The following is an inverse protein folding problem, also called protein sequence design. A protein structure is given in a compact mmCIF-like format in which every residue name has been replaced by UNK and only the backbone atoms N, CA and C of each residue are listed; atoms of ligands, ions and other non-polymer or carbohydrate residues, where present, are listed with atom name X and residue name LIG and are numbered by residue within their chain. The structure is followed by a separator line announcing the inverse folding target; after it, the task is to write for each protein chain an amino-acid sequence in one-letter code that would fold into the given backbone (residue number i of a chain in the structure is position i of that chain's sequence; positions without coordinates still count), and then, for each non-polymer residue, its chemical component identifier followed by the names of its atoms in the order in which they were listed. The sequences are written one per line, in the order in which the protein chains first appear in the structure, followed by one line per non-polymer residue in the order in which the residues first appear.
data_IF_040518590135
#
_entry.id   IF_040518590135
#
_cell.length_a   1.000
_cell.length_b   1.000
_cell.length_c   1.000
_cell.angle_alpha   90.00
_cell.angle_beta   90.00
_cell.angle_gamma   90.00
#
_symmetry.space_group_name_H-M   'P 1'
#
loop_
_entity.id
_entity.type
_entity.pdbx_description
1 polymer ?
#
# COMPACT_ATOMS: atom_id res chain seq x y z
N UNK A 1 17.59 5.83 -2.16
CA UNK A 1 17.32 6.37 -2.70
C UNK A 1 15.55 5.93 -2.11
N UNK A 2 14.48 7.11 -1.52
CA UNK A 2 13.31 6.93 -1.56
C UNK A 2 12.51 6.42 -2.42
N UNK A 3 11.33 5.40 -1.83
CA UNK A 3 10.25 5.24 -2.85
C UNK A 3 9.61 6.39 -3.66
N UNK A 4 9.74 7.72 -3.09
CA UNK A 4 9.16 8.45 -4.26
C UNK A 4 9.90 9.38 -5.04
N UNK A 5 11.51 9.09 -4.91
CA UNK A 5 12.28 9.45 -5.76
C UNK A 5 12.78 8.47 -6.82
N UNK A 6 11.63 7.01 -6.22
CA UNK A 6 12.23 5.91 -7.77
C UNK A 6 10.79 6.37 -8.47
N UNK A 7 9.44 6.69 -7.93
CA UNK A 7 8.51 7.00 -8.68
C UNK A 7 8.83 8.44 -9.56
N UNK A 8 9.05 9.39 -9.13
CA UNK A 8 9.52 10.45 -9.92
C UNK A 8 10.84 9.97 -11.21
N UNK A 9 11.41 9.49 -10.74
CA UNK A 9 12.61 8.44 -11.61
C UNK A 9 11.92 7.72 -12.83
N UNK A 10 10.62 7.37 -12.52
CA UNK A 10 9.96 6.39 -13.80
C UNK A 10 9.15 7.19 -14.30
N UNK A 11 8.72 7.95 -13.34
CA UNK A 11 8.02 8.97 -14.45
C UNK A 11 8.88 10.02 -15.37
N UNK A 12 9.69 10.44 -14.86
CA UNK A 12 10.50 11.00 -15.71
C UNK A 12 11.75 10.86 -17.36
N UNK A 13 11.65 8.83 -17.08
CA UNK A 13 12.46 8.23 -17.38
C UNK A 13 11.33 7.41 -18.75
N UNK A 14 10.17 7.55 -18.22
CA UNK A 14 9.50 6.72 -19.06
C UNK A 14 8.06 7.26 -19.19
N UNK A 15 7.81 8.64 -18.83
CA UNK A 15 6.35 9.46 -19.20
C UNK A 15 5.29 9.27 -17.98
N UNK A 16 5.50 7.66 -17.50
CA UNK A 16 4.53 7.58 -16.49
C UNK A 16 4.80 6.17 -15.68
N UNK A 17 4.19 6.17 -14.61
CA UNK A 17 4.24 4.90 -13.50
C UNK A 17 3.43 4.24 -13.44
N UNK A 18 3.29 2.62 -14.02
CA UNK A 18 2.13 1.43 -13.80
C UNK A 18 2.77 1.30 -12.16
N UNK A 19 1.17 1.08 -11.95
CA UNK A 19 1.08 0.80 -10.43
C UNK A 19 -0.09 -0.10 -10.36
N UNK A 20 0.53 -1.41 -9.93
CA UNK A 20 -1.12 -2.67 -9.50
C UNK A 20 -0.84 -2.46 -8.37
N UNK A 21 -2.71 -2.45 -8.22
CA UNK A 21 -3.15 -2.43 -6.61
C UNK A 21 -3.61 -3.98 -6.28
N UNK A 22 -3.36 -4.35 -5.12
CA UNK A 22 -3.75 -5.76 -4.89
C UNK A 22 -4.27 -5.26 -3.39
N UNK A 23 -5.55 -5.64 -3.25
CA UNK A 23 -6.37 -5.96 -1.86
C UNK A 23 -6.15 -7.40 -1.41
N UNK A 24 -5.11 -7.51 -0.14
CA UNK A 24 -5.08 -8.61 0.66
C UNK A 24 -6.56 -9.02 1.74
N UNK A 25 -7.09 -8.69 0.64
CA UNK A 25 -8.90 -9.39 1.39
C UNK A 25 -8.55 -11.14 1.23
N UNK A 26 -9.44 -11.83 1.96
CA UNK A 26 -9.37 -13.01 2.13
C UNK A 26 -9.67 -13.86 0.82
N UNK A 27 -11.09 -13.21 0.05
CA UNK A 27 -11.67 -13.11 -0.92
C UNK A 27 -10.33 -13.30 -2.32
N UNK A 28 -9.20 -12.81 -2.25
CA UNK A 28 -8.23 -12.71 -3.29
C UNK A 28 -6.90 -13.57 -2.60
N UNK A 29 -6.96 -14.08 -1.72
CA UNK A 29 -6.30 -14.86 -0.97
C UNK A 29 -5.09 -16.05 -1.76
N UNK A 30 -6.02 -16.72 -2.70
CA UNK A 30 -5.39 -18.03 -3.75
C UNK A 30 -4.54 -17.12 -5.04
N UNK A 31 -4.93 -15.93 -5.42
CA UNK A 31 -4.78 -15.52 -6.70
C UNK A 31 -3.09 -14.01 -6.12
N UNK A 32 -3.41 -13.90 -4.57
CA UNK A 32 -2.36 -12.88 -4.22
C UNK A 32 -1.07 -12.94 -4.93
N UNK A 33 -0.42 -14.18 -4.82
CA UNK A 33 0.98 -14.91 -4.84
C UNK A 33 1.07 -14.77 -6.35
N UNK A 34 0.48 -15.16 -7.59
CA UNK A 34 0.06 -14.78 -9.12
C UNK A 34 0.31 -13.91 -9.49
N UNK A 35 -0.74 -12.84 -8.90
CA UNK A 35 -0.48 -11.18 -8.77
C UNK A 35 0.11 -10.23 -8.70
N UNK A 36 1.23 -10.90 -7.81
CA UNK A 36 2.51 -10.18 -7.29
C UNK A 36 3.50 -11.00 -8.71
N UNK A 37 3.80 -11.99 -8.34
CA UNK A 37 4.85 -12.32 -9.74
C UNK A 37 4.15 -11.76 -10.91
N UNK A 38 3.10 -11.34 -11.21
CA UNK A 38 2.64 -11.24 -12.53
C UNK A 38 3.01 -9.43 -12.54
N UNK A 39 2.95 -8.57 -11.75
CA UNK A 39 3.33 -6.98 -11.61
C UNK A 39 4.94 -7.39 -11.64
N UNK A 40 5.75 -8.04 -10.90
CA UNK A 40 7.52 -8.21 -11.15
C UNK A 40 7.27 -8.42 -12.47
N UNK A 41 7.13 -9.31 -12.87
CA UNK A 41 7.58 -9.54 -14.61
C UNK A 41 7.12 -8.91 -15.80
N UNK A 42 6.20 -8.15 -15.27
CA UNK A 42 5.18 -7.52 -16.53
C UNK A 42 5.74 -5.67 -16.41
N UNK A 43 6.78 -5.35 -15.60
CA UNK A 43 6.86 -4.12 -15.61
C UNK A 43 6.67 -3.04 -14.54
N UNK A 44 5.51 -3.30 -13.73
CA UNK A 44 5.17 -2.78 -12.85
C UNK A 44 6.53 -1.94 -12.40
N UNK A 45 5.80 -0.88 -11.33
CA UNK A 45 7.09 0.25 -10.88
C UNK A 45 6.73 0.14 -9.47
N UNK A 46 5.67 -0.21 -9.10
CA UNK A 46 4.98 -0.26 -7.77
C UNK A 46 3.90 -1.37 -7.56
N UNK A 47 3.88 -1.44 -6.39
CA UNK A 47 2.54 -2.24 -5.80
C UNK A 47 1.58 -1.27 -4.88
N UNK A 48 0.64 -0.81 -5.22
CA UNK A 48 -0.21 -0.76 -3.94
C UNK A 48 -1.23 -1.82 -2.76
N UNK A 49 -0.69 -1.75 -2.06
CA UNK A 49 -1.55 -2.81 -1.32
C UNK A 49 -2.00 -2.28 -0.04
N UNK A 50 -3.59 -2.81 0.24
CA UNK A 50 -4.54 -2.41 0.97
C UNK A 50 -6.19 -2.36 0.47
N UNK A 51 -7.03 -2.22 0.97
CA UNK A 51 -8.71 -2.10 0.95
C UNK A 51 -9.09 -1.78 1.67
N UNK A 52 -10.43 -1.44 1.18
CA UNK A 52 -11.44 -0.46 2.18
C UNK A 52 -11.66 -1.26 3.26
N UNK A 53 -12.06 -2.41 3.53
CA UNK A 53 -12.05 -2.87 4.96
C UNK A 53 -11.13 -4.02 5.13
N UNK A 54 -11.05 -4.62 6.30
CA UNK A 54 -9.82 -5.55 7.08
C UNK A 54 -10.77 -6.61 7.31
N UNK A 55 -11.45 -7.80 6.53
CA UNK A 55 -12.11 -8.43 7.13
C UNK A 55 -11.94 -9.81 8.43
N UNK A 56 -10.45 -10.00 8.29
CA UNK A 56 -9.48 -11.14 9.00
C UNK A 56 -8.44 -11.04 9.80
N UNK A 57 -8.33 -11.19 10.91
CA UNK A 57 -6.76 -11.61 11.20
C UNK A 57 -5.83 -11.79 10.55
N UNK A 58 -6.01 -12.53 9.28
CA UNK A 58 -4.83 -12.91 8.32
C UNK A 58 -4.22 -11.99 7.23
N UNK A 59 -5.63 -10.65 7.48
CA UNK A 59 -4.54 -9.32 6.77
C UNK A 59 -3.17 -9.21 7.16
N UNK A 60 -2.90 -9.36 8.16
CA UNK A 60 -1.15 -8.72 7.93
C UNK A 60 -0.20 -10.32 7.61
N UNK A 61 -0.87 -11.32 7.63
CA UNK A 61 0.45 -12.24 7.13
C UNK A 61 0.16 -12.38 6.15
N UNK A 62 -0.88 -12.06 5.25
CA UNK A 62 -1.08 -11.89 3.52
C UNK A 62 0.13 -10.28 3.02
N UNK A 63 -0.36 -9.20 4.27
CA UNK A 63 0.61 -8.26 3.24
C UNK A 63 2.31 -9.02 3.71
N UNK A 64 2.70 -9.59 4.74
CA UNK A 64 4.09 -10.17 4.88
C UNK A 64 4.59 -10.84 3.35
N UNK A 65 3.18 -11.77 3.32
CA UNK A 65 3.26 -13.10 2.01
C UNK A 65 3.71 -11.99 0.58
N UNK A 66 2.64 -11.13 0.56
CA UNK A 66 3.57 -9.86 -0.49
C UNK A 66 4.90 -9.43 -1.13
N UNK A 67 4.88 -9.25 0.66
CA UNK A 67 6.03 -8.36 0.75
C UNK A 67 7.45 -9.37 0.45
N UNK A 68 7.50 -10.50 1.16
CA UNK A 68 8.37 -11.58 0.33
C UNK A 68 8.37 -12.21 -1.03
N UNK A 69 7.77 -11.57 -1.55
CA UNK A 69 7.43 -11.90 -3.28
C UNK A 69 7.76 -10.58 -4.05
N UNK A 70 7.35 -9.36 -3.71
CA UNK A 70 7.88 -8.63 -4.58
C UNK A 70 9.00 -8.32 -4.67
N UNK A 71 9.05 -7.74 -5.92
CA UNK A 71 10.95 -7.06 -6.22
C UNK A 71 10.53 -5.95 -6.31
N UNK A 72 9.29 -5.31 -6.22
CA UNK A 72 9.25 -3.83 -6.41
C UNK A 72 9.01 -2.88 -5.14
N UNK A 73 9.12 -1.94 -4.99
CA UNK A 73 7.98 -1.01 -3.88
C UNK A 73 6.82 -1.64 -3.19
N UNK A 74 6.30 -1.85 -2.52
CA UNK A 74 5.13 -1.95 -2.00
C UNK A 74 5.22 -0.97 -0.98
N UNK A 75 3.59 0.16 -1.24
CA UNK A 75 3.08 1.39 -1.05
C UNK A 75 1.79 1.09 -0.48
N UNK A 76 1.88 1.21 1.11
CA UNK A 76 0.41 1.05 1.62
C UNK A 76 -0.71 1.80 1.16
N UNK A 77 -1.86 1.67 0.66
CA UNK A 77 -2.95 2.10 0.02
C UNK A 77 -4.19 1.96 1.03
N UNK A 78 -4.02 2.52 2.45
CA UNK A 78 -4.95 2.30 3.32
C UNK A 78 -6.37 2.60 3.37
N UNK A 79 -7.24 1.74 3.88
CA UNK A 79 -8.10 1.85 4.37
C UNK A 79 -8.97 2.11 5.49
N UNK A 80 -7.78 2.45 6.60
CA UNK A 80 -7.80 2.74 8.05
C UNK A 80 -6.37 2.82 9.17
N UNK A 81 -6.47 2.79 9.70
CA UNK A 81 -5.09 2.82 11.07
C UNK A 81 -5.21 0.99 11.21
N UNK A 82 -5.70 0.55 10.97
CA UNK A 82 -5.47 -0.95 11.38
C UNK A 82 -5.05 -2.02 10.15
N UNK A 83 -4.96 -1.13 8.73
CA UNK A 83 -3.87 -1.83 8.08
C UNK A 83 -2.70 -1.29 8.02
N UNK A 84 -2.08 -0.49 9.30
CA UNK A 84 -0.30 -0.07 9.08
C UNK A 84 0.40 -1.63 9.82
N UNK A 85 1.78 -1.73 8.95
CA UNK A 85 2.36 -2.47 9.68
C UNK A 85 4.04 -2.06 8.78
N UNK A 86 4.68 -2.99 9.34
CA UNK A 86 6.15 -2.50 9.04
C UNK A 86 6.72 -2.82 7.75
N UNK A 87 5.67 -3.66 7.23
CA UNK A 87 6.16 -4.54 5.59
C UNK A 87 6.25 -3.92 4.57
N UNK A 88 5.55 -2.27 4.79
CA UNK A 88 5.31 -2.19 3.78
C UNK A 88 7.27 -0.76 3.55
N UNK A 89 7.02 -0.62 2.09
CA UNK A 89 8.41 1.16 2.20
C UNK A 89 8.09 2.02 2.09
N UNK A 90 6.29 2.25 1.85
CA UNK A 90 5.86 3.35 1.40
C UNK A 90 4.26 3.42 2.26
N UNK A 91 3.67 4.79 2.31
CA UNK A 91 2.37 4.99 2.44
C UNK A 91 1.56 5.89 2.34
N UNK A 92 1.07 6.19 1.58
CA UNK A 92 -0.22 7.21 1.31
C UNK A 92 -0.75 7.74 2.28
N UNK A 93 -0.23 8.77 2.89
CA UNK A 93 -0.88 9.66 3.87
C UNK A 93 -2.11 10.41 3.57
N UNK A 94 -2.87 9.50 3.33
CA UNK A 94 -4.63 10.13 2.60
C UNK A 94 -5.46 11.13 3.66
N UNK A 95 -6.34 11.92 3.03
CA UNK A 95 -7.43 12.71 3.49
C UNK A 95 -8.32 12.52 2.48
N UNK A 96 -9.73 12.70 3.15
CA UNK A 96 -10.34 13.43 2.39
C UNK A 96 -10.98 14.97 1.64
N UNK A 97 -10.64 14.85 0.42
CA UNK A 97 -10.84 15.82 -0.22
C UNK A 97 -12.57 16.24 -0.31
N UNK A 98 -13.59 15.19 -0.37
CA UNK A 98 -15.16 15.61 -0.42
C UNK A 98 -16.04 14.87 0.47
N UNK A 99 -16.41 16.25 1.76
CA UNK A 99 -17.45 15.20 2.13
C UNK A 99 -17.12 15.93 3.28
N UNK A 100 -17.73 15.90 4.53
CA UNK A 100 -17.61 16.48 5.94
C UNK A 100 -17.64 15.91 7.06
N UNK A 101 -16.85 14.58 7.28
CA UNK A 101 -16.76 13.93 8.28
C UNK A 101 -15.43 13.85 8.40
N UNK A 102 -15.44 14.62 10.02
CA UNK A 102 -13.85 15.15 10.48
C UNK A 102 -12.97 13.77 10.93
N UNK A 103 -13.79 12.65 10.79
CA UNK A 103 -12.98 11.47 11.29
C UNK A 103 -12.31 10.89 10.04
N UNK A 104 -12.23 10.98 8.73
CA UNK A 104 -11.42 11.17 7.62
C UNK A 104 -10.81 12.50 7.36
N UNK A 105 -11.25 13.65 7.64
CA UNK A 105 -10.49 14.74 7.35
C UNK A 105 -8.99 14.53 7.88
N UNK A 106 -9.46 14.57 9.90
CA UNK A 106 -7.61 15.12 10.43
C UNK A 106 -8.02 13.58 11.74
N UNK A 107 -9.42 13.01 11.56
CA UNK A 107 -9.16 12.11 12.81
C UNK A 107 -8.71 10.92 12.80
N UNK A 108 -8.18 10.46 11.36
CA UNK A 108 -7.45 8.95 11.43
C UNK A 108 -5.75 9.79 11.37
N UNK A 109 -5.44 10.25 10.55
CA UNK A 109 -4.54 11.22 11.04
C UNK A 109 -3.74 11.39 11.95
N UNK A 110 -4.83 12.34 12.86
CA UNK A 110 -4.32 12.26 13.93
C UNK A 110 -3.79 11.07 15.14
N UNK A 111 -4.33 9.58 14.79
CA UNK A 111 -4.44 8.62 15.95
C UNK A 111 -3.40 7.66 14.65
N UNK A 112 -3.21 8.08 13.20
CA UNK A 112 -2.00 7.17 12.51
C UNK A 112 -0.99 7.87 12.88
N UNK A 113 -0.68 9.12 12.83
CA UNK A 113 1.08 9.94 13.26
C UNK A 113 2.00 9.41 13.66
N UNK A 114 1.59 9.09 15.15
CA UNK A 114 2.79 8.43 16.00
C UNK A 114 3.11 7.23 15.69
N UNK A 115 2.37 6.30 15.19
CA UNK A 115 2.63 5.23 14.92
C UNK A 115 3.08 5.06 13.36
N UNK A 116 2.90 5.80 12.56
CA UNK A 116 4.13 5.80 11.72
C UNK A 116 5.50 6.04 11.65
N UNK A 117 5.48 7.24 13.01
CA UNK A 117 6.49 7.97 13.21
C UNK A 117 7.63 6.82 13.90
N UNK A 118 7.04 5.56 14.49
CA UNK A 118 7.45 4.68 15.55
C UNK A 118 8.01 3.46 14.22
N UNK A 119 7.11 3.42 12.99
CA UNK A 119 7.45 2.47 12.29
C UNK A 119 8.41 2.91 10.88
N UNK A 120 9.05 4.08 10.91
CA UNK A 120 10.16 4.90 10.17
C UNK A 120 11.49 4.23 10.68
#
# INVERSE_FOLDING_TARGET
MSVLSKLNDCVATKGAGFIVLIDPDKKNDKNIDHCVESANQNGADALFVGGSMMMDRFYHKRVERIKSIAEIPMILFPGGVNQLNKHYDAMLFMSLLSGRNSHYLIGEQVIAAPIVKIME
#
